data_IF_984550575765
#
_entry.id   IF_984550575765
#
_cell.length_a   1.000
_cell.length_b   1.000
_cell.length_c   1.000
_cell.angle_alpha   90.00
_cell.angle_beta   90.00
_cell.angle_gamma   90.00
#
_symmetry.space_group_name_H-M   'P 1'
#
loop_
_entity.id
_entity.type
_entity.pdbx_description
1 polymer ?
#
# COMPACT_ATOMS: atom_id res chain seq x y z
N UNK A 1 32.59 2.90 1.38
CA UNK A 1 32.05 2.55 2.17
C UNK A 1 31.96 1.00 2.54
N UNK A 2 31.16 1.40 4.41
CA UNK A 2 31.55 0.09 5.42
C UNK A 2 30.27 -0.49 4.89
N UNK A 3 30.65 -1.71 5.62
CA UNK A 3 29.48 -2.65 5.54
C UNK A 3 27.93 -2.20 6.25
N UNK A 4 27.92 -1.14 7.64
CA UNK A 4 26.83 -1.05 8.01
C UNK A 4 26.32 0.35 6.94
N UNK A 5 27.23 1.14 6.42
CA UNK A 5 26.34 1.97 5.34
C UNK A 5 25.96 1.54 4.31
N UNK A 6 26.50 0.43 3.83
CA UNK A 6 25.39 -0.06 3.16
C UNK A 6 23.87 -0.93 3.20
N UNK A 7 24.24 -1.25 4.58
CA UNK A 7 23.07 -1.82 5.32
C UNK A 7 21.76 -0.67 5.06
N UNK A 8 22.70 0.43 6.19
CA UNK A 8 22.11 1.48 6.51
C UNK A 8 21.06 2.43 5.14
N UNK A 9 22.00 2.55 4.23
CA UNK A 9 21.19 2.72 3.04
C UNK A 9 20.42 1.67 2.38
N UNK A 10 20.46 0.77 2.51
CA UNK A 10 19.37 -0.28 1.81
C UNK A 10 18.23 -0.19 2.89
N UNK A 11 17.94 0.11 4.30
CA UNK A 11 17.43 0.11 5.20
C UNK A 11 16.28 1.43 4.63
N UNK A 12 17.24 2.62 4.49
CA UNK A 12 16.76 3.86 4.00
C UNK A 12 15.47 4.02 2.78
N UNK A 13 15.91 3.03 2.13
CA UNK A 13 15.40 2.94 0.63
C UNK A 13 14.66 1.97 0.69
N UNK A 14 13.97 0.73 1.58
CA UNK A 14 12.90 0.19 1.96
C UNK A 14 12.04 1.29 2.52
N UNK A 15 12.40 1.89 3.92
CA UNK A 15 11.34 2.82 4.33
C UNK A 15 11.55 3.58 3.99
N UNK A 16 11.42 4.53 2.32
CA UNK A 16 11.25 5.51 1.59
C UNK A 16 10.45 5.09 0.80
N UNK A 17 11.11 3.85 0.36
CA UNK A 17 9.92 2.46 -0.64
C UNK A 17 8.13 2.74 -0.04
N UNK A 18 7.94 2.41 1.35
CA UNK A 18 7.59 1.85 1.90
C UNK A 18 6.19 3.14 2.24
N UNK A 19 6.66 4.47 2.78
CA UNK A 19 5.87 5.34 2.76
C UNK A 19 5.60 6.00 1.32
N UNK A 20 6.17 5.76 0.28
CA UNK A 20 6.18 6.39 -1.17
C UNK A 20 4.93 5.69 -1.34
N UNK A 21 4.57 3.90 -1.42
CA UNK A 21 3.57 3.34 -1.63
C UNK A 21 2.73 3.78 -0.49
N UNK A 22 2.34 4.34 0.76
CA UNK A 22 1.33 4.62 1.36
C UNK A 22 1.20 5.65 0.83
N UNK A 23 1.42 7.11 0.27
CA UNK A 23 1.21 8.14 -0.43
C UNK A 23 0.57 7.95 -1.64
N UNK A 24 1.34 6.74 -2.17
CA UNK A 24 0.39 7.23 -3.53
C UNK A 24 -0.93 5.98 -3.47
N UNK A 25 -0.92 5.21 -2.56
CA UNK A 25 -2.66 3.97 -2.13
C UNK A 25 -3.68 4.80 -1.28
N UNK A 26 -2.76 6.18 -0.80
CA UNK A 26 -3.77 7.19 -0.15
C UNK A 26 -4.24 8.12 -1.28
N UNK A 27 -3.42 8.24 -2.44
CA UNK A 27 -3.78 8.79 -3.55
C UNK A 27 -4.97 7.79 -4.32
N UNK A 28 -4.68 6.72 -4.26
CA UNK A 28 -5.62 6.13 -5.31
C UNK A 28 -6.52 5.86 -4.68
N UNK A 29 -7.14 5.53 -3.15
CA UNK A 29 -7.98 5.53 -2.53
C UNK A 29 -8.61 6.62 -2.58
N UNK A 30 -8.50 8.18 -2.38
CA UNK A 30 -8.85 9.33 -2.94
C UNK A 30 -9.62 9.51 -4.21
N UNK A 31 -9.23 9.13 -5.26
CA UNK A 31 -9.74 8.81 -6.51
C UNK A 31 -11.18 7.88 -6.85
N UNK A 32 -10.33 6.96 -5.96
CA UNK A 32 -11.75 6.06 -5.70
C UNK A 32 -12.63 6.75 -5.03
N UNK A 33 -12.46 7.31 -3.82
CA UNK A 33 -13.74 7.85 -3.31
C UNK A 33 -14.33 9.07 -4.14
N UNK A 34 -13.68 10.13 -5.07
CA UNK A 34 -14.01 10.95 -6.20
C UNK A 34 -14.91 10.42 -7.42
N UNK A 35 -14.50 9.37 -7.75
CA UNK A 35 -14.97 8.30 -9.06
C UNK A 35 -16.44 7.55 -8.52
N UNK A 36 -16.54 7.37 -7.56
CA UNK A 36 -17.53 6.63 -6.42
C UNK A 36 -18.56 7.53 -6.52
N UNK A 37 -18.11 9.02 -5.80
CA UNK A 37 -19.09 10.09 -5.88
C UNK A 37 -19.63 10.76 -7.26
N UNK A 38 -18.86 10.80 -8.14
CA UNK A 38 -18.54 10.82 -9.42
C UNK A 38 -20.13 10.08 -10.31
N UNK A 39 -19.87 8.63 -9.62
CA UNK A 39 -21.15 7.68 -10.19
C UNK A 39 -22.55 7.95 -9.97
N UNK A 40 -21.85 8.19 -8.55
CA UNK A 40 -23.60 8.11 -7.75
C UNK A 40 -24.50 9.57 -8.44
N UNK A 41 -23.70 10.53 -8.45
CA UNK A 41 -24.04 12.16 -8.86
C UNK A 41 -24.66 11.83 -10.13
N UNK A 42 -24.24 11.21 -11.15
CA UNK A 42 -24.34 10.91 -12.11
C UNK A 42 -25.82 10.39 -12.02
N UNK A 43 -25.95 9.12 -11.72
CA UNK A 43 -27.20 8.21 -11.65
C UNK A 43 -28.53 9.37 -10.93
N UNK A 44 -28.09 10.06 -10.14
CA UNK A 44 -29.15 11.02 -9.42
C UNK A 44 -29.31 11.92 -10.37
N UNK A 45 -28.25 12.05 -11.42
CA UNK A 45 -28.52 13.41 -11.75
C UNK A 45 -29.62 13.36 -13.42
N UNK A 46 -29.29 11.54 -14.03
CA UNK A 46 -29.48 10.93 -15.05
C UNK A 46 -29.76 9.51 -14.78
N UNK A 47 -30.54 8.77 -14.47
CA UNK A 47 -30.98 7.60 -14.26
C UNK A 47 -30.31 6.96 -15.19
N UNK A 48 -30.99 7.48 -16.22
CA UNK A 48 -31.09 6.83 -17.98
C UNK A 48 -29.57 6.98 -18.49
N UNK A 49 -28.86 8.03 -17.64
CA UNK A 49 -27.43 7.68 -18.69
C UNK A 49 -26.48 6.65 -17.76
N UNK A 50 -26.79 5.87 -17.99
CA UNK A 50 -26.21 4.17 -17.75
C UNK A 50 -24.66 4.23 -18.11
N UNK A 51 -24.11 5.17 -19.33
CA UNK A 51 -22.75 4.77 -19.71
C UNK A 51 -22.35 5.90 -18.78
N UNK A 52 -22.39 6.74 -18.42
CA UNK A 52 -21.75 8.09 -17.70
C UNK A 52 -21.87 7.46 -16.15
N UNK A 53 -22.51 6.55 -15.63
CA UNK A 53 -22.43 6.11 -14.46
C UNK A 53 -21.17 4.86 -14.44
N UNK A 54 -21.33 4.06 -15.27
CA UNK A 54 -20.64 2.76 -15.69
C UNK A 54 -19.16 3.34 -15.92
N UNK A 55 -18.86 4.57 -16.95
CA UNK A 55 -17.49 5.40 -16.99
C UNK A 55 -17.37 5.42 -15.77
N UNK A 56 -17.80 6.00 -14.61
CA UNK A 56 -16.94 6.65 -13.35
C UNK A 56 -16.63 5.28 -12.20
N UNK A 57 -17.93 4.30 -12.57
CA UNK A 57 -17.69 3.00 -11.63
C UNK A 57 -16.64 2.59 -12.03
N UNK A 58 -16.31 2.14 -13.38
CA UNK A 58 -14.96 1.25 -14.06
C UNK A 58 -13.90 2.01 -13.48
N UNK A 59 -13.64 3.82 -13.70
CA UNK A 59 -12.64 4.12 -13.03
C UNK A 59 -12.38 3.94 -11.57
N UNK A 60 -13.37 4.10 -11.05
CA UNK A 60 -13.28 3.42 -9.80
C UNK A 60 -12.37 2.57 -9.28
N UNK A 61 -12.86 1.12 -9.86
CA UNK A 61 -13.06 -0.14 -9.93
C UNK A 61 -10.84 0.28 -10.28
N UNK A 62 -10.83 0.55 -11.04
CA UNK A 62 -9.56 1.15 -11.94
C UNK A 62 -8.60 1.57 -10.98
N UNK A 63 -8.68 2.41 -10.09
CA UNK A 63 -8.06 3.55 -8.88
C UNK A 63 -8.17 2.17 -7.80
N UNK A 64 -9.02 1.87 -7.54
CA UNK A 64 -8.95 0.38 -6.42
C UNK A 64 -7.66 -0.70 -6.79
N UNK A 65 -8.00 -0.98 -7.77
CA UNK A 65 -6.94 -2.44 -8.21
C UNK A 65 -5.66 -1.65 -8.40
N UNK A 66 -5.05 -0.19 -8.94
CA UNK A 66 -3.73 0.39 -8.50
C UNK A 66 -3.24 0.45 -6.97
N UNK A 67 -4.47 1.17 -6.08
CA UNK A 67 -3.89 0.83 -4.47
C UNK A 67 -3.58 -0.51 -4.03
N UNK A 68 -4.06 -1.74 -4.53
CA UNK A 68 -4.10 -3.07 -3.98
C UNK A 68 -2.70 -3.28 -4.75
N UNK A 69 -2.59 -3.05 -5.92
CA UNK A 69 -1.22 -3.21 -6.49
C UNK A 69 0.17 -2.78 -6.15
N UNK A 70 -0.13 -1.40 -5.44
CA UNK A 70 0.68 -1.02 -4.97
C UNK A 70 1.38 -1.59 -3.42
N UNK A 71 -0.04 -1.40 -2.78
CA UNK A 71 0.50 -2.30 -1.49
C UNK A 71 1.01 -3.77 -1.62
N UNK A 72 0.57 -4.71 -2.89
CA UNK A 72 1.03 -6.14 -2.96
C UNK A 72 2.66 -5.81 -3.68
N UNK A 73 3.35 -5.11 -4.15
CA UNK A 73 4.34 -4.20 -4.80
C UNK A 73 5.57 -4.30 -3.26
N UNK A 74 4.99 -3.73 -2.43
CA UNK A 74 5.82 -3.32 -1.02
C UNK A 74 5.23 -4.48 0.44
N UNK A 75 4.35 -5.24 0.13
CA UNK A 75 4.12 -6.62 1.22
C UNK A 75 5.12 -7.22 1.63
N UNK A 76 6.43 -7.27 1.01
CA UNK A 76 7.85 -7.98 1.08
C UNK A 76 9.05 -7.21 1.96
N UNK A 77 8.90 -5.75 2.07
CA UNK A 77 9.71 -5.16 2.67
C UNK A 77 9.91 -5.11 4.40
N UNK A 78 8.77 -5.23 4.82
CA UNK A 78 8.76 -5.48 6.43
C UNK A 78 9.93 -6.35 6.84
N UNK A 79 9.54 -7.58 6.02
CA UNK A 79 10.46 -8.92 6.25
C UNK A 79 12.16 -8.76 6.10
N UNK A 80 12.04 -7.84 4.81
CA UNK A 80 13.53 -7.54 4.33
C UNK A 80 14.29 -6.52 5.49
N UNK A 81 13.31 -5.83 6.05
CA UNK A 81 13.74 -4.82 7.02
C UNK A 81 13.89 -4.86 8.52
N UNK A 82 13.28 -6.33 8.75
CA UNK A 82 12.85 -7.17 9.88
C UNK A 82 14.59 -7.82 10.35
N UNK A 83 15.07 -8.32 8.87
CA UNK A 83 16.36 -9.24 8.54
C UNK A 83 17.12 -8.37 8.79
N UNK A 84 17.56 -6.95 8.38
CA UNK A 84 18.17 -6.03 8.38
C UNK A 84 18.85 -5.30 10.04
N UNK A 85 17.34 -5.20 10.47
CA UNK A 85 17.29 -4.43 11.62
C UNK A 85 18.05 -6.12 12.73
N UNK A 86 17.98 -7.15 12.60
CA UNK A 86 18.17 -8.07 13.39
C UNK A 86 19.57 -8.77 13.18
N UNK A 87 20.28 -7.88 11.56
CA UNK A 87 21.75 -8.22 11.49
C UNK A 87 22.25 -7.49 12.17
N UNK A 88 21.87 -5.86 12.25
CA UNK A 88 22.53 -4.92 12.83
C UNK A 88 22.60 -5.14 14.57
N UNK A 89 21.14 -5.59 15.61
CA UNK A 89 21.42 -5.83 16.26
C UNK A 89 22.87 -7.50 16.59
N UNK A 90 22.86 -8.31 15.99
CA UNK A 90 23.83 -9.15 16.09
C UNK A 90 25.66 -8.70 16.23
N UNK A 91 25.24 -7.35 15.32
CA UNK A 91 26.32 -7.00 15.28
C UNK A 91 27.09 -6.00 16.99
N UNK A 92 26.09 -5.58 17.01
CA UNK A 92 25.78 -4.61 18.48
C UNK A 92 26.24 -5.88 19.54
N UNK A 93 25.17 -6.76 19.57
CA UNK A 93 26.15 -8.04 20.55
C UNK A 93 27.32 -8.47 20.62
N UNK A 94 27.57 -8.41 19.14
CA UNK A 94 29.47 -8.88 19.02
C UNK A 94 30.53 -8.25 19.62
N UNK A 95 30.10 -6.67 19.09
CA UNK A 95 31.05 -5.47 19.26
C UNK A 95 31.30 -5.16 20.88
N UNK A 96 29.63 -5.17 21.02
CA UNK A 96 29.22 -4.56 22.49
C UNK A 96 29.76 -2.99 22.62
N UNK A 97 29.88 -2.94 21.64
CA UNK A 97 30.20 -0.98 21.48
C UNK A 97 29.02 0.05 21.38
N UNK A 98 28.81 0.76 22.01
CA UNK A 98 27.73 1.81 22.75
C UNK A 98 27.00 2.50 20.46
N UNK A 99 27.94 2.90 19.86
CA UNK A 99 27.67 3.02 18.74
C UNK A 99 27.04 2.17 17.76
N UNK A 100 27.33 0.98 18.10
CA UNK A 100 26.49 -0.17 17.74
C UNK A 100 25.06 -0.80 18.03
N UNK A 101 25.19 -0.29 19.03
CA UNK A 101 23.90 -0.48 19.71
C UNK A 101 22.65 0.51 19.07
N UNK A 102 23.48 1.86 19.17
CA UNK A 102 22.56 3.21 18.62
C UNK A 102 22.82 2.83 17.28
N UNK A 103 23.08 2.16 16.38
CA UNK A 103 23.17 1.55 14.83
C UNK A 103 21.88 0.54 14.58
N UNK A 104 21.72 0.03 15.92
CA UNK A 104 20.66 -1.38 15.72
C UNK A 104 19.49 -0.83 16.29
N UNK A 105 19.58 0.92 16.73
CA UNK A 105 18.14 0.98 17.91
C UNK A 105 17.37 1.83 16.32
N UNK A 106 18.26 2.20 15.53
CA UNK A 106 18.19 3.38 14.26
C UNK A 106 17.47 2.20 12.89
N UNK A 107 18.25 0.71 12.59
CA UNK A 107 17.63 0.34 11.97
C UNK A 107 16.26 -0.66 12.72
N UNK A 108 16.07 -0.84 13.59
CA UNK A 108 15.00 -1.16 14.26
C UNK A 108 14.19 -0.04 14.09
N UNK A 109 14.02 1.35 14.27
CA UNK A 109 13.16 2.20 13.92
C UNK A 109 12.86 2.49 13.11
N UNK A 110 13.79 2.26 11.87
CA UNK A 110 13.43 1.95 10.35
C UNK A 110 12.64 0.98 10.01
N UNK A 111 12.92 -0.46 10.63
CA UNK A 111 12.04 -1.52 10.65
C UNK A 111 10.57 -1.45 10.93
N UNK A 112 10.23 -1.17 12.07
CA UNK A 112 9.01 -0.59 12.68
C UNK A 112 8.46 0.65 11.47
N UNK A 113 8.87 1.40 11.16
CA UNK A 113 8.92 2.50 10.18
C UNK A 113 7.60 2.08 8.53
N UNK A 114 8.83 0.80 8.10
CA UNK A 114 8.32 0.46 6.93
C UNK A 114 7.21 -0.79 7.26
N UNK A 115 7.24 -1.35 7.97
CA UNK A 115 6.19 -2.08 8.67
C UNK A 115 4.85 -1.32 8.80
N UNK A 116 4.75 -0.30 9.81
CA UNK A 116 4.01 0.95 9.81
C UNK A 116 3.12 1.27 8.55
N UNK A 117 3.82 1.60 7.89
CA UNK A 117 4.07 2.36 6.26
C UNK A 117 3.28 1.36 5.15
N UNK A 118 4.01 -0.21 5.26
CA UNK A 118 2.96 -1.08 4.47
C UNK A 118 1.72 -1.11 5.22
N UNK A 119 1.35 -1.68 5.96
CA UNK A 119 0.16 -1.56 6.79
C UNK A 119 -0.91 -0.91 7.09
N UNK A 120 -0.59 0.41 6.94
CA UNK A 120 -1.10 1.52 6.07
C UNK A 120 -1.86 1.42 4.55
N UNK A 121 -0.78 1.11 3.74
CA UNK A 121 -0.74 1.01 2.49
C UNK A 121 -2.03 0.29 2.23
N UNK A 122 -2.02 -1.10 3.05
CA UNK A 122 -2.73 -2.47 2.70
C UNK A 122 -4.34 -1.67 2.88
N UNK A 123 -4.08 -1.36 4.01
CA UNK A 123 -5.55 -0.54 5.04
C UNK A 123 -6.07 0.24 3.66
N UNK A 124 -5.17 0.82 3.38
CA UNK A 124 -5.99 2.03 1.95
C UNK A 124 -6.36 1.33 1.03
N UNK A 125 -5.32 -0.17 0.62
CA UNK A 125 -6.23 -0.79 -0.74
C UNK A 125 -7.28 -1.70 -0.23
N UNK A 126 -7.36 -1.57 0.74
CA UNK A 126 -8.98 -2.64 1.26
C UNK A 126 -10.06 -1.65 1.60
N UNK A 127 -9.60 0.12 1.79
CA UNK A 127 -10.57 0.86 1.85
C UNK A 127 -11.11 1.20 0.55
N UNK A 128 -10.05 1.74 -0.44
CA UNK A 128 -10.32 1.78 -2.36
C UNK A 128 -11.03 0.32 -2.49
N UNK A 129 -10.99 -0.95 -2.21
CA UNK A 129 -11.86 -2.11 -2.72
C UNK A 129 -13.43 -1.37 -2.00
N UNK A 130 -13.45 -1.46 -0.77
CA UNK A 130 -15.11 -1.25 -0.57
C UNK A 130 -15.44 -0.13 -0.95
N UNK A 131 -15.20 0.91 -1.42
CA UNK A 131 -15.67 1.84 -2.08
C UNK A 131 -15.49 1.83 -3.50
N UNK A 132 -14.84 1.24 -4.37
CA UNK A 132 -15.14 0.44 -5.83
C UNK A 132 -16.11 -0.24 -6.04
N UNK A 133 -16.86 -1.06 -5.02
CA UNK A 133 -17.57 -2.30 -4.54
C UNK A 133 -19.19 -1.17 -4.66
N UNK A 134 -18.85 0.04 -3.69
CA UNK A 134 -19.83 0.92 -3.73
C UNK A 134 -20.13 1.11 -5.09
N UNK A 135 -19.33 1.41 -5.92
CA UNK A 135 -19.51 2.25 -7.30
C UNK A 135 -19.82 1.31 -8.42
N UNK A 136 -19.32 -0.04 -8.32
CA UNK A 136 -20.26 -1.15 -9.11
C UNK A 136 -21.67 -1.03 -8.69
N UNK A 137 -21.74 -1.23 -7.21
CA UNK A 137 -23.33 -1.10 -7.02
C UNK A 137 -24.07 -0.71 -7.69
N UNK A 138 -23.18 1.20 -7.46
CA UNK A 138 -24.19 1.95 -8.04
C UNK A 138 -24.41 1.77 -9.51
N UNK A 139 -23.47 1.80 -10.36
CA UNK A 139 -23.35 1.02 -11.63
C UNK A 139 -24.15 -0.32 -12.01
N UNK A 140 -25.03 -0.81 -10.97
CA UNK A 140 -25.18 -2.11 -11.48
C UNK A 140 -24.45 -3.19 -12.07
N UNK A 141 -22.66 -3.16 -11.97
CA UNK A 141 -22.00 -3.97 -12.80
C UNK A 141 -22.16 -5.47 -12.08
N UNK A 142 -21.98 -6.07 -13.22
CA UNK A 142 -21.62 -7.19 -12.39
C UNK A 142 -20.40 -7.55 -11.92
N UNK A 143 -20.36 -8.65 -10.79
CA UNK A 143 -19.27 -8.85 -9.96
C UNK A 143 -18.29 -9.73 -10.57
N UNK A 144 -16.97 -9.88 -10.95
CA UNK A 144 -15.92 -10.12 -11.73
C UNK A 144 -16.42 -11.79 -10.87
N UNK A 145 -16.70 -12.89 -11.43
CA UNK A 145 -16.29 -14.36 -10.68
C UNK A 145 -15.27 -14.71 -10.22
N UNK A 146 -15.40 -15.47 -8.94
CA UNK A 146 -13.96 -15.86 -8.18
C UNK A 146 -12.98 -16.34 -9.44
N UNK A 147 -12.07 -16.28 -9.55
CA UNK A 147 -10.78 -16.63 -10.29
C UNK A 147 -10.52 -18.07 -9.42
N UNK A 148 -11.55 -19.16 -9.73
CA UNK A 148 -10.88 -20.10 -8.90
C UNK A 148 -10.45 -20.65 -9.84
N UNK A 149 -9.00 -21.46 -9.24
CA UNK A 149 -7.78 -22.35 -9.24
C UNK A 149 -8.32 -23.13 -10.15
N UNK A 150 -7.14 -23.44 -11.17
CA UNK A 150 -7.24 -24.42 -11.86
C UNK A 150 -6.27 -25.59 -11.59
N UNK A 151 -6.77 -26.43 -10.85
CA UNK A 151 -5.94 -27.29 -10.53
C UNK A 151 -5.04 -28.16 -11.80
#
# INVERSE_FOLDING_TARGET
MSYKDKLAENQEKRAKQAEQAKRDAKRAKIRTEQQTREAADKKNANPNDKKAVEKAAKEAIKEAKLAKKIAENVKDLPKESDAAAKEAANVADATKKEEDREFSNDMNNLADETTGNVKEAEQLADSAQRTADEARKIAELPVDPPKDKKG
#
